data_IF_499489097322
#
_entry.id   IF_499489097322
#
_cell.length_a   1.000
_cell.length_b   1.000
_cell.length_c   1.000
_cell.angle_alpha   90.00
_cell.angle_beta   90.00
_cell.angle_gamma   90.00
#
_symmetry.space_group_name_H-M   'P 1'
#
loop_
_entity.id
_entity.type
_entity.pdbx_description
1 polymer ?
#
# COMPACT_ATOMS: atom_id res chain seq x y z
N UNK A 1 -10.85 -0.08 63.31
CA UNK A 1 -10.08 0.55 62.46
C UNK A 1 -10.13 -0.21 60.90
N UNK A 2 -10.72 -0.01 59.97
CA UNK A 2 -10.67 -0.66 58.63
C UNK A 2 -9.98 0.36 57.97
N UNK A 3 -8.83 0.04 57.35
CA UNK A 3 -8.12 0.44 56.07
C UNK A 3 -8.85 0.10 55.16
N UNK A 4 -9.32 1.30 54.88
CA UNK A 4 -9.11 1.09 53.16
C UNK A 4 -8.47 0.57 51.79
N UNK A 5 -8.38 -0.81 51.60
CA UNK A 5 -7.18 -1.41 50.47
C UNK A 5 -7.81 -1.11 49.07
N UNK A 6 -8.67 -0.25 48.88
CA UNK A 6 -9.02 0.06 47.92
C UNK A 6 -8.28 0.76 46.63
N UNK A 7 -7.92 1.48 47.15
CA UNK A 7 -7.25 2.98 46.04
C UNK A 7 -5.91 1.89 45.52
N UNK A 8 -4.94 1.51 45.91
CA UNK A 8 -4.03 0.77 44.85
C UNK A 8 -4.25 0.06 43.80
N UNK A 9 -5.39 -0.86 43.88
CA UNK A 9 -6.25 -1.73 42.87
C UNK A 9 -6.88 -1.46 41.80
N UNK A 10 -7.40 0.19 42.32
CA UNK A 10 -8.28 0.83 41.41
C UNK A 10 -7.38 1.62 40.45
N UNK A 11 -6.53 1.68 40.79
CA UNK A 11 -5.26 2.98 40.08
C UNK A 11 -4.23 1.94 39.19
N UNK A 12 -4.22 0.62 39.85
CA UNK A 12 -3.81 -0.33 39.02
C UNK A 12 -4.64 -0.51 37.62
N UNK A 13 -5.97 -0.76 37.95
CA UNK A 13 -6.84 -1.67 36.62
C UNK A 13 -6.93 -0.43 35.89
N UNK A 14 -6.79 1.02 36.30
CA UNK A 14 -7.04 2.46 35.72
C UNK A 14 -5.80 2.50 34.36
N UNK A 15 -4.08 2.04 35.29
CA UNK A 15 -3.37 2.12 34.77
C UNK A 15 -3.22 1.14 33.58
N UNK A 16 -3.39 -0.49 33.64
CA UNK A 16 -4.18 -1.02 32.72
C UNK A 16 -4.71 -0.98 31.52
N UNK A 17 -5.93 -0.19 31.80
CA UNK A 17 -6.79 0.06 30.64
C UNK A 17 -6.04 1.42 29.87
N UNK A 18 -5.63 2.25 30.16
CA UNK A 18 -4.60 3.31 29.91
C UNK A 18 -3.51 2.61 28.97
N UNK A 19 -2.83 1.95 29.27
CA UNK A 19 -1.89 1.07 28.36
C UNK A 19 -2.46 0.17 27.60
N UNK A 20 -3.76 -0.75 27.69
CA UNK A 20 -4.31 -1.22 26.35
C UNK A 20 -4.94 0.08 25.47
N UNK A 21 -5.07 0.74 26.03
CA UNK A 21 -5.82 1.31 24.94
C UNK A 21 -4.68 2.16 24.14
N UNK A 22 -3.32 2.88 24.84
CA UNK A 22 -2.91 3.21 23.55
C UNK A 22 -1.94 2.23 23.19
N UNK A 23 -1.97 1.41 23.58
CA UNK A 23 -1.24 -0.53 22.37
C UNK A 23 -1.86 -0.41 21.26
N UNK A 24 -3.50 -0.17 21.85
CA UNK A 24 -4.50 -0.33 20.88
C UNK A 24 -4.15 0.81 19.20
N UNK A 25 -3.97 1.99 20.04
CA UNK A 25 -4.03 2.76 18.84
C UNK A 25 -2.93 2.93 18.44
N UNK A 26 -1.60 2.80 18.99
CA UNK A 26 -0.39 2.22 18.46
C UNK A 26 -0.35 1.56 17.21
N UNK A 27 -1.12 0.56 17.29
CA UNK A 27 -1.34 -0.63 16.37
C UNK A 27 -1.97 -0.28 15.38
N UNK A 28 -3.19 0.36 15.88
CA UNK A 28 -4.19 0.86 14.63
C UNK A 28 -3.81 1.86 13.77
N UNK A 29 -2.59 2.83 13.92
CA UNK A 29 -2.06 3.51 13.46
C UNK A 29 -0.84 3.14 12.63
N UNK A 30 -0.23 2.34 12.96
CA UNK A 30 1.34 1.46 12.37
C UNK A 30 0.17 0.31 11.57
N UNK A 31 -0.58 -0.39 11.64
CA UNK A 31 -1.42 -0.91 10.68
C UNK A 31 -1.81 0.26 9.92
N UNK A 32 -2.20 1.49 9.37
CA UNK A 32 -2.82 2.65 8.80
C UNK A 32 -1.24 2.81 7.68
N UNK A 33 -0.23 3.27 8.46
CA UNK A 33 1.03 3.96 7.77
C UNK A 33 1.32 2.49 7.21
N UNK A 34 1.96 1.48 7.27
CA UNK A 34 1.89 0.02 6.34
C UNK A 34 1.04 -0.20 5.73
N UNK A 35 0.12 0.31 5.51
CA UNK A 35 -0.65 0.34 4.35
C UNK A 35 -0.79 1.87 3.21
N UNK A 36 -0.11 2.61 4.02
CA UNK A 36 -0.23 3.83 3.09
C UNK A 36 0.80 4.09 2.57
N UNK A 37 2.06 3.79 3.51
CA UNK A 37 3.62 3.78 2.70
C UNK A 37 4.00 2.89 1.60
N UNK A 38 3.49 2.80 0.87
CA UNK A 38 4.94 2.36 -0.32
C UNK A 38 5.32 3.95 -1.24
N UNK A 39 6.11 4.10 -0.98
CA UNK A 39 6.82 5.15 -2.00
C UNK A 39 7.01 5.05 -3.26
N UNK A 40 5.70 5.13 -4.02
CA UNK A 40 5.53 5.33 -5.25
C UNK A 40 6.49 5.53 -6.38
N UNK A 41 7.92 4.67 -6.88
CA UNK A 41 8.59 5.21 -7.37
C UNK A 41 9.19 4.34 -9.26
N UNK A 42 8.27 5.49 -9.70
CA UNK A 42 8.62 5.07 -11.42
C UNK A 42 9.64 4.49 -11.99
N UNK A 43 10.05 3.92 -12.64
CA UNK A 43 11.27 3.67 -13.52
C UNK A 43 11.15 4.24 -14.98
N UNK A 44 12.29 4.86 -15.13
CA UNK A 44 12.67 5.37 -16.37
C UNK A 44 12.50 4.15 -17.66
N UNK A 45 11.93 4.18 -19.28
CA UNK A 45 11.84 3.74 -19.97
C UNK A 45 13.04 2.97 -20.32
N UNK A 46 13.88 1.41 -20.47
CA UNK A 46 14.57 1.28 -20.60
C UNK A 46 14.76 -0.12 -21.67
N UNK A 47 13.58 0.16 -22.42
CA UNK A 47 12.75 -0.36 -23.55
C UNK A 47 12.34 -1.80 -23.19
N UNK A 48 12.09 -2.16 -22.15
CA UNK A 48 11.19 -3.43 -21.16
C UNK A 48 9.89 -2.80 -21.35
N UNK A 49 8.82 -3.76 -21.43
CA UNK A 49 7.51 -3.52 -20.98
C UNK A 49 7.49 -3.59 -19.32
N UNK A 50 7.13 -2.23 -19.14
CA UNK A 50 6.29 -2.02 -17.68
C UNK A 50 5.22 -1.70 -16.96
N UNK A 51 4.61 -2.53 -16.32
CA UNK A 51 3.06 -2.58 -15.79
C UNK A 51 2.79 -1.50 -15.46
N UNK A 52 1.60 -0.71 -15.80
CA UNK A 52 1.34 0.51 -15.32
C UNK A 52 -0.06 0.72 -14.63
N UNK A 53 0.11 0.79 -13.28
CA UNK A 53 -1.10 0.72 -12.68
C UNK A 53 -1.92 2.35 -12.82
N UNK A 54 -3.05 2.02 -13.38
CA UNK A 54 -3.68 3.37 -12.88
C UNK A 54 -4.43 3.84 -11.42
N UNK A 55 -3.91 5.09 -11.03
CA UNK A 55 -4.43 5.88 -10.01
C UNK A 55 -5.25 7.17 -10.04
N UNK A 56 -6.22 6.41 -9.67
CA UNK A 56 -7.76 7.61 -9.60
C UNK A 56 -8.08 8.01 -8.11
N UNK A 57 -8.61 9.23 -8.41
CA UNK A 57 -9.42 9.72 -7.27
C UNK A 57 -10.47 8.86 -6.81
N UNK A 58 -10.72 8.42 -5.70
CA UNK A 58 -11.90 7.32 -4.96
C UNK A 58 -12.88 8.08 -5.17
N UNK A 59 -14.09 7.29 -5.89
CA UNK A 59 -15.59 8.24 -5.63
C UNK A 59 -15.92 7.65 -4.49
N UNK A 60 -17.24 8.01 -3.82
CA UNK A 60 -17.87 7.67 -2.61
C UNK A 60 -18.31 6.07 -2.93
N UNK A 61 -17.75 5.29 -1.95
CA UNK A 61 -17.92 3.96 -2.40
C UNK A 61 -17.02 3.08 -3.06
N UNK A 62 -15.93 3.89 -2.82
CA UNK A 62 -14.77 3.40 -3.76
C UNK A 62 -13.91 3.09 -3.19
N UNK A 63 -13.88 2.87 -2.04
CA UNK A 63 -13.14 2.55 -0.72
C UNK A 63 -13.17 0.26 -0.91
N UNK A 64 -12.15 0.11 -0.49
CA UNK A 64 -11.97 -1.48 -0.25
C UNK A 64 -11.77 -1.78 1.32
N UNK A 65 -11.99 -2.63 1.67
CA UNK A 65 -11.64 -3.03 3.28
C UNK A 65 -10.41 -2.41 4.01
N UNK A 66 -10.58 -1.84 4.97
CA UNK A 66 -9.56 -1.03 6.01
C UNK A 66 -9.18 0.46 5.24
N UNK A 67 -10.28 1.15 4.42
CA UNK A 67 -10.69 2.71 4.40
C UNK A 67 -9.17 3.33 2.93
N UNK A 68 -9.13 1.62 2.56
CA UNK A 68 -7.87 1.95 1.52
C UNK A 68 -8.47 2.55 -0.05
N UNK A 69 -7.98 3.20 -0.49
CA UNK A 69 -8.62 3.79 -2.11
C UNK A 69 -8.60 2.66 -3.06
N UNK A 70 -9.44 1.70 -3.63
CA UNK A 70 -9.61 0.86 -4.18
C UNK A 70 -8.65 0.65 -5.33
N UNK A 71 -8.22 1.38 -5.79
CA UNK A 71 -7.06 1.54 -7.10
C UNK A 71 -5.73 0.84 -6.12
N UNK A 72 -5.89 1.15 -5.04
CA UNK A 72 -4.46 0.17 -4.31
C UNK A 72 -4.52 -1.47 -4.16
N UNK A 73 -6.16 -1.95 -4.40
CA UNK A 73 -6.05 -3.03 -4.11
C UNK A 73 -4.72 -4.00 -4.79
N UNK A 74 -4.56 -5.10 -4.07
CA UNK A 74 -3.41 -6.36 -4.54
C UNK A 74 -2.37 -5.44 -4.79
N UNK A 75 -1.75 -4.06 -4.51
CA UNK A 75 -0.93 -3.27 -5.02
C UNK A 75 0.70 -3.66 -3.64
N UNK A 76 1.48 -3.64 -4.19
CA UNK A 76 2.39 -4.36 -5.80
C UNK A 76 2.20 -5.74 -6.08
N UNK A 77 2.14 -6.33 -5.07
CA UNK A 77 2.17 -8.05 -5.38
C UNK A 77 1.48 -8.33 -6.62
N UNK A 78 0.06 -8.15 -7.08
CA UNK A 78 -0.77 -8.43 -8.21
C UNK A 78 -0.19 -8.60 -9.05
N UNK A 79 0.74 -7.36 -9.47
CA UNK A 79 1.38 -6.63 -10.47
C UNK A 79 2.60 -7.42 -10.76
N UNK A 80 3.30 -7.50 -9.76
CA UNK A 80 4.73 -8.12 -9.85
C UNK A 80 4.24 -9.85 -9.94
N UNK A 81 3.44 -10.66 -9.56
CA UNK A 81 3.05 -11.71 -9.87
C UNK A 81 2.59 -12.03 -11.18
N UNK A 82 1.65 -11.19 -11.63
CA UNK A 82 1.12 -11.13 -13.16
C UNK A 82 2.54 -10.71 -14.41
N UNK A 83 3.41 -10.14 -13.99
CA UNK A 83 4.44 -9.75 -14.59
C UNK A 83 5.32 -11.03 -15.32
N UNK A 84 5.96 -11.71 -13.47
CA UNK A 84 6.11 -12.58 -13.64
C UNK A 84 5.62 -13.98 -14.69
N UNK A 85 4.26 -13.74 -14.65
CA UNK A 85 3.28 -14.97 -14.98
C UNK A 85 3.92 -14.75 -17.07
N UNK A 86 3.70 -13.53 -17.13
CA UNK A 86 4.07 -12.95 -18.38
C UNK A 86 4.80 -12.87 -18.91
N UNK A 87 6.16 -12.64 -18.53
CA UNK A 87 7.64 -13.36 -18.98
C UNK A 87 8.14 -14.69 -19.02
N UNK A 88 7.34 -15.48 -18.12
CA UNK A 88 7.11 -17.11 -18.31
C UNK A 88 6.39 -17.75 -19.42
N UNK A 89 5.32 -16.65 -19.88
CA UNK A 89 4.58 -17.50 -20.40
C UNK A 89 4.46 -16.93 -21.99
N UNK A 90 4.97 -15.58 -21.85
CA UNK A 90 4.63 -14.99 -23.32
C UNK A 90 6.54 -14.40 -23.35
N UNK A 91 6.62 -14.34 -24.65
CA UNK A 91 7.85 -13.44 -25.18
C UNK A 91 7.79 -12.02 -24.90
N UNK A 92 7.85 -11.57 -23.42
CA UNK A 92 7.18 -10.47 -23.08
C UNK A 92 8.58 -9.90 -22.38
N UNK A 93 9.75 -9.14 -22.43
CA UNK A 93 10.70 -8.64 -21.78
C UNK A 93 10.46 -7.60 -20.61
N UNK A 94 9.50 -8.54 -19.86
CA UNK A 94 8.59 -7.53 -19.06
C UNK A 94 9.47 -7.19 -17.43
N UNK A 95 9.95 -6.16 -16.70
CA UNK A 95 10.31 -5.69 -15.42
C UNK A 95 9.15 -6.51 -14.45
N UNK A 96 9.61 -7.41 -13.80
CA UNK A 96 8.89 -8.04 -12.88
C UNK A 96 8.55 -7.76 -11.41
N UNK A 97 9.60 -7.03 -11.09
CA UNK A 97 9.39 -6.03 -9.36
C UNK A 97 9.15 -4.63 -9.27
N UNK A 98 9.53 -4.00 -10.55
CA UNK A 98 8.83 -2.54 -10.87
C UNK A 98 7.78 -2.29 -11.66
N UNK A 99 6.91 -1.58 -11.09
CA UNK A 99 5.40 -0.82 -11.49
C UNK A 99 5.36 0.56 -11.00
N UNK A 100 5.46 1.12 -11.75
CA UNK A 100 5.04 2.17 -12.55
C UNK A 100 2.95 2.81 -12.25
N UNK A 101 2.83 4.21 -11.58
CA UNK A 101 1.97 4.05 -11.05
C UNK A 101 1.93 5.95 -11.62
N UNK A 102 0.49 5.65 -12.80
CA UNK A 102 0.68 6.91 -13.40
C UNK A 102 -0.69 6.77 -13.40
N UNK A 103 -1.45 8.63 -13.00
CA UNK A 103 -2.94 8.80 -13.74
C UNK A 103 -3.45 8.82 -14.97
N UNK A 104 -4.70 8.73 -14.86
CA UNK A 104 -5.13 9.05 -16.47
C UNK A 104 -4.93 10.38 -17.46
N UNK A 105 -4.34 11.09 -16.51
CA UNK A 105 -4.28 12.26 -17.68
C UNK A 105 -2.72 12.55 -17.64
N UNK A 106 -1.91 11.77 -16.85
CA UNK A 106 -0.40 11.97 -17.07
C UNK A 106 -0.04 11.70 -18.56
N UNK A 107 0.64 12.86 -19.29
CA UNK A 107 1.11 12.71 -20.48
C UNK A 107 2.24 11.38 -20.98
N UNK A 108 2.94 10.75 -20.01
CA UNK A 108 3.76 9.68 -20.07
C UNK A 108 2.72 8.23 -20.87
N UNK A 109 1.41 8.41 -20.20
CA UNK A 109 0.89 7.10 -20.17
C UNK A 109 0.34 6.98 -21.69
N UNK A 110 0.44 7.83 -22.53
CA UNK A 110 0.31 7.35 -23.85
C UNK A 110 1.21 7.72 -24.81
N UNK A 111 2.58 7.69 -24.49
CA UNK A 111 3.42 8.50 -25.01
C UNK A 111 4.37 7.19 -25.52
N UNK A 112 4.53 7.19 -26.90
CA UNK A 112 4.92 5.79 -27.56
C UNK A 112 6.17 6.46 -27.71
N UNK A 113 7.26 5.31 -26.85
CA UNK A 113 8.87 5.41 -26.90
C UNK A 113 9.55 4.40 -27.42
N UNK A 114 10.12 5.02 -28.83
CA UNK A 114 11.10 3.97 -29.07
C UNK A 114 12.24 2.98 -28.43
N UNK A 115 12.20 1.75 -28.97
CA UNK A 115 13.13 1.21 -28.08
C UNK A 115 14.43 1.59 -28.58
N UNK A 116 15.16 1.73 -27.67
CA UNK A 116 16.83 2.44 -28.20
C UNK A 116 17.47 1.01 -28.89
N UNK A 117 18.11 1.90 -29.70
CA UNK A 117 18.81 0.70 -31.01
C UNK A 117 19.75 0.36 -30.16
N UNK A 118 20.47 -0.86 -29.38
CA UNK A 118 21.76 -1.18 -29.04
C UNK A 118 22.68 -1.19 -29.73
#
# INVERSE_FOLDING_TARGET
>A
MIANRTAPARRLTVALIAAVLCLTAVAAIAQRRFLAETSIRNVPYDGRFTFVRVRYTTAPGGFWAGGLPSWIHGFPLAERNLMRIMRDICLLDAHTDEINVLTLDDPELFKLKPRSAQ
#
